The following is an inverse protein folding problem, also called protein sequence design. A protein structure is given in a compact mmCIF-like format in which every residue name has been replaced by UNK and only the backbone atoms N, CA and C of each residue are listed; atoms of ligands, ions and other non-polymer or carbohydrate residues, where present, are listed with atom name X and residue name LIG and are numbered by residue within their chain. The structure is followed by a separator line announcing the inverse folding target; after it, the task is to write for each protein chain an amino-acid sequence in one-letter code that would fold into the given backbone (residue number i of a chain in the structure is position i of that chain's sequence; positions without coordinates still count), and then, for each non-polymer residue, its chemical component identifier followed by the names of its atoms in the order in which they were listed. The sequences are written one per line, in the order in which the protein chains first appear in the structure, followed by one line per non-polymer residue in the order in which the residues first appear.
data_IF_183442706366
#
_entry.id   IF_183442706366
#
_cell.length_a   1.000
_cell.length_b   1.000
_cell.length_c   1.000
_cell.angle_alpha   90.00
_cell.angle_beta   90.00
_cell.angle_gamma   90.00
#
_symmetry.space_group_name_H-M   'P 1'
#
loop_
_entity.id
_entity.type
_entity.pdbx_description
1 polymer ?
#
# COMPACT_ATOMS: atom_id res chain seq x y z
N UNK A 1 16.92 -8.37 -23.87
CA UNK A 1 16.65 -9.48 -23.15
C UNK A 1 17.33 -9.67 -22.41
N UNK A 2 16.61 -10.39 -21.36
CA UNK A 2 16.80 -10.66 -19.77
C UNK A 2 16.29 -12.12 -19.42
N UNK A 3 17.20 -13.09 -19.88
CA UNK A 3 17.47 -14.47 -19.53
C UNK A 3 17.33 -14.32 -17.70
N UNK A 4 16.31 -15.68 -16.79
CA UNK A 4 15.99 -15.40 -15.56
C UNK A 4 15.67 -16.85 -15.02
N UNK A 5 15.92 -17.39 -14.28
CA UNK A 5 15.86 -18.64 -13.65
C UNK A 5 14.45 -19.40 -13.37
N UNK A 6 13.68 -18.07 -12.68
CA UNK A 6 12.48 -18.33 -12.55
C UNK A 6 11.79 -16.85 -12.68
N UNK A 7 10.37 -16.84 -12.54
CA UNK A 7 9.44 -15.70 -12.97
C UNK A 7 8.00 -15.86 -12.73
N UNK A 8 7.52 -15.29 -11.97
CA UNK A 8 5.80 -15.02 -11.64
C UNK A 8 5.30 -14.48 -12.89
N UNK A 9 4.69 -15.07 -14.25
CA UNK A 9 4.11 -14.78 -15.41
C UNK A 9 2.84 -15.07 -15.05
N UNK A 10 1.81 -13.86 -14.69
CA UNK A 10 0.09 -14.45 -14.36
C UNK A 10 0.29 -14.97 -12.98
N UNK A 11 -0.67 -16.13 -12.93
CA UNK A 11 -0.64 -16.72 -11.55
C UNK A 11 0.36 -17.92 -11.42
N UNK A 12 1.08 -17.51 -12.41
CA UNK A 12 2.14 -18.96 -12.21
C UNK A 12 3.51 -18.69 -12.15
N UNK A 13 4.19 -19.45 -11.34
CA UNK A 13 5.45 -19.13 -11.26
C UNK A 13 6.27 -20.66 -12.34
N UNK A 14 7.16 -19.68 -13.40
CA UNK A 14 7.71 -20.59 -14.59
C UNK A 14 9.15 -20.59 -14.07
N UNK A 15 9.76 -21.91 -14.67
CA UNK A 15 11.19 -22.16 -14.96
C UNK A 15 11.57 -22.46 -15.91
N UNK A 16 12.94 -22.43 -16.32
CA UNK A 16 13.29 -20.85 -16.79
C UNK A 16 12.24 -19.68 -17.08
N UNK A 17 12.55 -18.43 -17.26
CA UNK A 17 11.61 -17.74 -18.12
C UNK A 17 13.13 -16.75 -18.85
N UNK A 18 12.13 -15.53 -19.56
CA UNK A 18 12.60 -14.69 -20.22
C UNK A 18 12.09 -13.55 -20.19
N UNK A 19 12.31 -12.00 -20.31
CA UNK A 19 11.85 -11.28 -19.92
C UNK A 19 12.32 -9.85 -21.32
N UNK A 20 11.47 -9.51 -22.07
CA UNK A 20 11.96 -8.53 -22.93
C UNK A 20 11.77 -7.20 -22.57
N UNK A 21 12.76 -6.26 -22.27
CA UNK A 21 12.38 -4.95 -21.98
C UNK A 21 12.87 -3.87 -23.14
N UNK A 22 12.26 -2.41 -23.80
CA UNK A 22 12.35 -1.65 -24.53
C UNK A 22 12.08 -0.19 -23.90
N UNK A 23 13.06 0.09 -23.53
CA UNK A 23 12.68 1.67 -23.01
C UNK A 23 12.37 1.26 -21.59
N UNK A 24 11.17 1.71 -21.33
CA UNK A 24 10.77 1.97 -19.72
C UNK A 24 9.38 0.49 -19.82
N UNK A 25 8.99 -0.24 -20.84
CA UNK A 25 8.03 -0.77 -20.78
C UNK A 25 8.76 -2.67 -21.30
N UNK A 26 7.73 -3.83 -20.51
CA UNK A 26 7.92 -4.98 -20.90
C UNK A 26 6.75 -5.00 -22.53
N UNK A 27 8.23 -5.67 -23.74
CA UNK A 27 7.57 -5.63 -24.95
C UNK A 27 6.95 -7.22 -24.74
N UNK A 28 8.00 -8.49 -24.03
CA UNK A 28 7.05 -9.57 -24.35
C UNK A 28 7.77 -10.39 -22.90
N UNK A 29 7.16 -11.55 -22.63
CA UNK A 29 8.01 -12.58 -21.47
C UNK A 29 6.90 -13.88 -21.86
N UNK A 30 8.02 -14.57 -21.28
CA UNK A 30 7.53 -16.09 -21.54
C UNK A 30 8.25 -17.07 -20.90
N UNK A 31 7.68 -18.36 -20.56
CA UNK A 31 8.09 -19.44 -20.09
C UNK A 31 9.48 -20.35 -20.89
N UNK A 32 10.20 -21.04 -20.84
CA UNK A 32 11.45 -21.52 -20.81
C UNK A 32 12.48 -20.61 -21.20
N UNK A 33 13.73 -21.21 -22.52
CA UNK A 33 14.62 -20.52 -23.04
C UNK A 33 14.25 -19.52 -24.14
N UNK A 34 15.15 -18.12 -23.54
CA UNK A 34 14.97 -16.80 -24.41
C UNK A 34 14.73 -17.15 -26.18
N UNK A 35 14.14 -16.58 -26.68
CA UNK A 35 14.32 -17.33 -27.98
C UNK A 35 15.14 -16.15 -28.79
N UNK A 36 15.94 -15.24 -28.60
CA UNK A 36 16.79 -14.73 -28.65
C UNK A 36 18.08 -14.14 -28.22
N UNK A 37 18.97 -13.81 -28.47
CA UNK A 37 20.37 -13.15 -27.86
C UNK A 37 19.71 -12.80 -26.05
N UNK A 38 20.07 -13.14 -25.20
CA UNK A 38 20.36 -13.12 -23.61
C UNK A 38 20.97 -11.89 -23.48
N UNK A 39 20.70 -10.24 -23.01
CA UNK A 39 21.91 -9.42 -22.92
C UNK A 39 22.22 -9.68 -21.62
N UNK A 40 21.44 -10.02 -20.43
CA UNK A 40 21.67 -9.84 -18.56
C UNK A 40 20.97 -11.18 -18.52
N UNK A 41 21.31 -11.92 -17.69
CA UNK A 41 21.13 -13.35 -16.97
C UNK A 41 20.93 -12.43 -15.95
N UNK A 42 19.71 -13.03 -14.83
CA UNK A 42 18.96 -12.48 -13.66
C UNK A 42 19.31 -13.79 -13.30
N UNK A 43 19.71 -13.91 -11.91
CA UNK A 43 19.84 -15.12 -11.61
C UNK A 43 18.55 -15.11 -9.90
N UNK A 44 17.85 -15.57 -9.58
CA UNK A 44 16.75 -16.09 -9.10
C UNK A 44 15.51 -15.59 -9.52
N UNK A 45 14.53 -15.37 -8.64
CA UNK A 45 12.61 -15.20 -8.59
C UNK A 45 12.66 -13.78 -9.39
N UNK A 46 12.13 -13.84 -10.03
CA UNK A 46 11.23 -12.37 -10.45
C UNK A 46 10.14 -11.96 -10.41
N UNK A 47 9.58 -11.46 -9.55
CA UNK A 47 8.21 -10.68 -9.57
C UNK A 47 8.08 -9.56 -10.21
N UNK A 48 6.90 -8.86 -10.52
CA UNK A 48 6.26 -7.62 -10.75
C UNK A 48 7.13 -6.52 -9.68
N UNK A 49 7.64 -5.76 -9.60
CA UNK A 49 7.75 -4.49 -9.02
C UNK A 49 6.91 -4.26 -8.01
N UNK A 50 6.66 -4.45 -6.52
CA UNK A 50 6.14 -4.23 -5.66
C UNK A 50 5.01 -3.04 -5.70
N UNK A 51 3.53 -2.92 -5.61
CA UNK A 51 2.68 -1.73 -5.47
C UNK A 51 2.30 -1.10 -4.12
N UNK A 52 2.49 -0.17 -3.41
CA UNK A 52 2.12 -0.20 -2.05
C UNK A 52 0.74 1.11 -1.94
N UNK A 53 -0.13 1.11 -1.79
CA UNK A 53 -1.41 1.90 -2.13
C UNK A 53 -1.17 2.49 -0.86
N UNK A 54 -0.97 2.28 0.59
CA UNK A 54 -1.23 3.30 1.64
C UNK A 54 0.79 2.85 2.69
N UNK A 55 0.82 4.05 2.39
CA UNK A 55 2.72 4.38 3.11
C UNK A 55 2.42 5.67 3.50
N UNK A 56 3.06 5.95 4.52
CA UNK A 56 3.33 7.50 5.37
C UNK A 56 4.37 8.13 4.97
N UNK A 57 5.71 7.09 4.81
CA UNK A 57 6.86 7.66 4.63
C UNK A 57 8.28 6.39 5.02
N UNK A 58 9.47 6.83 5.37
CA UNK A 58 10.63 5.71 5.40
C UNK A 58 11.89 6.47 5.66
N UNK A 59 12.81 5.92 6.29
CA UNK A 59 13.84 6.41 6.59
C UNK A 59 13.81 8.11 7.25
N UNK A 60 13.47 8.53 8.47
CA UNK A 60 13.04 9.31 8.56
C UNK A 60 11.97 10.58 7.54
N UNK A 61 11.82 10.11 6.32
CA UNK A 61 11.64 11.01 5.30
C UNK A 61 9.30 10.74 5.80
N UNK A 62 9.03 12.04 5.88
CA UNK A 62 7.53 11.81 5.96
C UNK A 62 6.45 12.27 5.30
N UNK A 63 5.23 11.35 4.11
CA UNK A 63 5.24 11.81 2.92
C UNK A 63 4.20 13.70 3.64
N UNK A 64 3.62 13.60 4.74
CA UNK A 64 3.17 14.75 5.25
C UNK A 64 3.67 15.62 5.97
N UNK A 65 4.86 15.85 5.22
CA UNK A 65 5.88 17.05 6.01
C UNK A 65 5.89 18.41 5.40
N UNK A 66 4.47 18.52 4.61
CA UNK A 66 4.44 19.61 3.70
C UNK A 66 5.98 19.94 2.50
N UNK A 67 7.22 18.65 2.52
CA UNK A 67 8.26 19.61 1.60
C UNK A 67 8.15 18.01 0.69
N UNK A 68 8.48 18.43 -0.31
CA UNK A 68 9.07 17.18 -1.39
C UNK A 68 10.33 16.26 -0.83
N UNK A 69 11.60 17.36 -0.15
CA UNK A 69 12.41 16.58 -0.46
C UNK A 69 12.59 15.23 0.88
N UNK A 70 11.83 15.77 2.00
CA UNK A 70 11.50 14.73 2.94
C UNK A 70 10.55 13.41 2.54
N UNK A 71 9.25 13.42 1.50
CA UNK A 71 9.08 12.80 0.69
C UNK A 71 9.83 11.71 -0.25
N UNK A 72 10.85 12.44 -0.92
CA UNK A 72 11.66 11.93 -1.94
C UNK A 72 12.12 10.63 -0.93
N UNK A 73 13.14 11.06 0.59
CA UNK A 73 13.83 10.30 1.45
C UNK A 73 13.00 8.79 1.55
N UNK A 74 11.69 8.81 1.94
CA UNK A 74 10.75 7.45 1.93
C UNK A 74 10.70 6.85 1.00
N UNK A 75 10.16 7.33 -0.18
CA UNK A 75 10.25 6.96 -1.85
C UNK A 75 11.18 5.86 -2.00
N UNK A 76 12.64 6.87 -1.86
CA UNK A 76 13.63 6.23 -1.98
C UNK A 76 14.48 4.74 -1.54
N UNK A 77 13.62 4.77 -0.24
CA UNK A 77 13.63 3.69 0.81
C UNK A 77 13.04 2.31 0.72
N UNK A 78 11.82 2.70 -0.11
CA UNK A 78 10.81 1.89 -0.36
C UNK A 78 11.13 1.26 -1.62
N UNK A 79 11.60 2.52 -2.50
CA UNK A 79 11.71 1.26 -3.98
C UNK A 79 13.18 0.96 -3.81
N UNK A 80 14.47 0.93 -3.18
CA UNK A 80 15.19 0.36 -2.67
C UNK A 80 15.13 -1.22 -2.42
N UNK A 81 13.75 -1.37 -1.75
CA UNK A 81 12.99 -2.32 -1.09
C UNK A 81 12.12 -2.93 -1.78
N UNK A 82 12.30 -2.58 -3.22
CA UNK A 82 11.26 -2.99 -3.85
C UNK A 82 10.19 -2.69 -4.62
N UNK A 83 9.76 -1.35 -3.55
CA UNK A 83 7.92 -0.86 -4.45
C UNK A 83 8.34 0.31 -5.04
N UNK A 84 8.16 -0.51 -6.31
CA UNK A 84 8.48 0.51 -7.63
C UNK A 84 7.03 1.37 -7.96
N UNK A 85 6.12 1.22 -7.31
CA UNK A 85 4.65 1.91 -6.97
C UNK A 85 4.58 2.01 -5.90
N UNK A 86 4.33 3.24 -5.60
CA UNK A 86 3.97 4.05 -4.47
C UNK A 86 2.72 5.03 -4.38
N UNK A 87 1.81 4.94 -3.51
CA UNK A 87 1.25 6.24 -3.22
C UNK A 87 1.14 6.98 -1.65
N UNK A 88 1.23 8.12 -2.22
CA UNK A 88 1.76 8.82 -0.71
C UNK A 88 0.46 9.02 0.00
N UNK A 89 0.38 8.09 1.57
CA UNK A 89 -0.49 8.26 2.44
C UNK A 89 -0.23 9.53 2.62
N UNK A 90 -1.25 10.66 2.87
CA UNK A 90 -1.33 11.81 3.98
C UNK A 90 -2.12 11.34 5.50
N UNK A 91 -1.60 12.09 6.32
CA UNK A 91 -2.49 11.85 7.47
C UNK A 91 -3.53 12.66 8.29
N UNK A 92 -4.39 12.43 9.04
CA UNK A 92 -5.47 13.78 9.51
C UNK A 92 -4.51 15.06 10.03
N UNK A 93 -5.13 15.44 8.89
CA UNK A 93 -4.64 17.25 9.21
C UNK A 93 -5.64 18.73 9.24
N UNK A 94 -5.09 19.45 9.61
CA UNK A 94 -6.10 20.95 9.26
C UNK A 94 -6.07 21.05 7.54
N UNK A 95 -7.58 21.43 7.26
CA UNK A 95 -7.43 21.80 5.69
C UNK A 95 -6.51 22.90 5.01
N UNK A 96 -5.65 23.93 5.47
CA UNK A 96 -4.57 24.21 5.35
C UNK A 96 -3.59 23.63 5.17
N UNK A 97 -3.28 22.77 6.07
CA UNK A 97 -1.69 21.78 5.97
C UNK A 97 -1.73 20.71 5.06
N UNK A 98 -3.53 20.17 4.81
CA UNK A 98 -3.67 19.01 3.97
C UNK A 98 -3.22 19.67 2.45
N UNK A 99 -3.95 20.62 1.92
CA UNK A 99 -3.21 21.48 1.00
C UNK A 99 -2.32 21.64 0.70
N UNK A 100 -1.50 22.52 1.72
CA UNK A 100 0.12 22.38 1.38
C UNK A 100 0.60 21.20 1.23
N UNK A 101 0.64 20.32 1.91
CA UNK A 101 1.18 18.63 1.90
C UNK A 101 0.69 18.33 0.09
N UNK A 102 -0.39 18.47 -0.20
CA UNK A 102 -1.17 18.08 -1.28
C UNK A 102 -0.28 18.75 -2.74
N UNK A 103 -0.04 19.66 -2.50
CA UNK A 103 0.57 20.89 -3.26
C UNK A 103 2.52 20.73 -3.28
N UNK A 104 2.68 20.14 -2.38
CA UNK A 104 4.51 19.68 -2.15
C UNK A 104 4.35 17.92 -2.78
N UNK A 105 3.69 17.50 -2.73
CA UNK A 105 3.76 16.43 -3.36
C UNK A 105 3.07 16.21 -4.99
N UNK A 106 2.62 17.18 -5.26
CA UNK A 106 2.08 17.33 -6.59
C UNK A 106 3.23 17.24 -7.91
N UNK A 107 4.41 18.15 -7.81
CA UNK A 107 5.49 17.51 -8.29
C UNK A 107 6.43 16.29 -8.61
N UNK A 108 6.12 15.53 -7.23
CA UNK A 108 6.42 14.11 -7.23
C UNK A 108 5.49 12.97 -7.91
N UNK A 109 4.24 13.57 -8.00
CA UNK A 109 3.42 12.90 -8.59
C UNK A 109 3.34 12.72 -10.19
N UNK A 110 3.69 13.72 -10.77
CA UNK A 110 3.99 14.65 -12.05
C UNK A 110 5.03 13.57 -13.01
N UNK A 111 5.90 13.57 -11.45
CA UNK A 111 7.39 13.11 -12.30
C UNK A 111 7.31 11.42 -12.43
N UNK A 112 5.93 10.61 -11.52
CA UNK A 112 5.73 9.61 -11.39
C UNK A 112 6.70 8.83 -10.62
N UNK A 113 6.88 9.79 -9.48
CA UNK A 113 7.84 9.42 -7.92
C UNK A 113 6.91 8.55 -6.91
N UNK A 114 5.73 9.06 -7.16
CA UNK A 114 4.55 8.61 -6.60
C UNK A 114 3.27 8.43 -7.74
N UNK A 115 2.55 7.32 -7.23
CA UNK A 115 1.34 6.65 -8.24
C UNK A 115 0.31 7.79 -7.97
N UNK A 116 -0.39 8.64 -7.27
CA UNK A 116 -1.39 9.24 -6.05
C UNK A 116 -0.77 9.69 -4.99
N UNK A 117 -1.65 10.58 -4.78
CA UNK A 117 -2.08 10.60 -2.84
C UNK A 117 -3.45 10.11 -2.84
N UNK A 118 -2.64 9.59 -1.16
CA UNK A 118 -3.65 8.87 -0.50
C UNK A 118 -4.17 9.92 0.79
N UNK A 119 -5.58 10.21 1.25
CA UNK A 119 -5.66 10.94 1.97
C UNK A 119 -5.85 9.88 3.01
N UNK A 120 -5.75 9.68 4.22
CA UNK A 120 -6.12 8.94 5.30
C UNK A 120 -6.34 10.01 6.44
N UNK A 121 -7.96 10.05 7.02
CA UNK A 121 -8.87 10.92 7.35
C UNK A 121 -8.61 12.46 6.33
N UNK A 122 -9.71 13.39 7.08
CA UNK A 122 -9.75 13.42 8.51
C UNK A 122 -10.79 13.25 8.81
N UNK A 123 -11.88 12.80 7.96
CA UNK A 123 -12.90 11.97 8.15
C UNK A 123 -13.19 10.84 8.31
N UNK A 124 -12.51 10.56 9.71
CA UNK A 124 -12.64 9.23 10.52
C UNK A 124 -13.02 9.41 11.85
N UNK A 125 -13.33 8.08 12.56
CA UNK A 125 -14.46 8.08 13.66
C UNK A 125 -13.31 8.68 15.14
N UNK A 126 -13.67 9.22 15.95
CA UNK A 126 -12.89 9.61 17.29
C UNK A 126 -13.27 8.88 17.63
N UNK A 127 -13.56 7.43 17.84
CA UNK A 127 -13.75 5.88 19.07
C UNK A 127 -12.90 5.64 17.77
N UNK A 128 -11.95 6.11 16.60
CA UNK A 128 -11.34 4.71 16.05
C UNK A 128 -10.26 5.43 15.09
N UNK A 129 -9.78 6.43 16.00
CA UNK A 129 -8.60 7.76 15.87
C UNK A 129 -7.27 6.71 15.34
N UNK A 130 -7.09 5.86 16.16
CA UNK A 130 -5.66 5.03 16.20
C UNK A 130 -4.36 5.87 16.26
N UNK A 131 -3.67 6.56 15.45
CA UNK A 131 -2.85 6.92 15.30
C UNK A 131 -2.84 9.17 14.57
N UNK A 132 -4.28 9.23 14.51
CA UNK A 132 -4.20 10.11 14.32
C UNK A 132 -5.27 11.13 15.38
N UNK A 133 -4.26 12.36 15.35
CA UNK A 133 -4.86 13.40 16.11
C UNK A 133 -6.38 13.58 15.89
N UNK A 134 -7.02 13.13 17.59
CA UNK A 134 -8.57 13.24 17.44
C UNK A 134 -9.03 14.63 17.34
N UNK A 135 -8.16 15.88 18.03
CA UNK A 135 -8.58 17.15 17.96
C UNK A 135 -9.30 17.51 16.13
N UNK A 136 -7.93 17.20 15.15
CA UNK A 136 -8.41 17.13 14.03
C UNK A 136 -9.44 16.42 12.95
N UNK A 137 -10.24 15.56 13.59
CA UNK A 137 -10.94 14.85 13.07
C UNK A 137 -12.04 15.41 13.00
N UNK A 138 -12.77 15.42 11.58
CA UNK A 138 -14.31 15.86 11.17
C UNK A 138 -15.39 15.31 10.68
N UNK A 139 -16.57 15.36 10.46
CA UNK A 139 -17.45 15.05 9.86
C UNK A 139 -16.65 15.77 8.21
N UNK A 140 -17.14 14.61 6.91
CA UNK A 140 -17.05 15.75 5.78
C UNK A 140 -17.66 16.52 5.44
N UNK A 141 -17.72 17.85 5.01
CA UNK A 141 -18.28 19.01 4.76
C UNK A 141 -18.22 18.90 3.18
N UNK A 142 -19.26 18.79 2.23
CA UNK A 142 -19.07 18.80 0.75
C UNK A 142 -18.24 20.19 0.39
N UNK A 143 -18.22 21.15 1.06
CA UNK A 143 -17.33 22.13 0.55
C UNK A 143 -15.48 21.38 0.18
N UNK A 144 -15.68 21.14 1.98
CA UNK A 144 -14.18 20.63 2.28
C UNK A 144 -13.78 19.74 1.28
N UNK A 145 -14.45 18.59 1.01
CA UNK A 145 -14.57 17.66 0.10
C UNK A 145 -14.19 17.76 -1.78
N UNK A 146 -14.42 19.26 -1.90
CA UNK A 146 -14.52 19.56 -3.53
C UNK A 146 -12.98 20.02 -3.50
N UNK A 147 -12.83 21.26 -2.43
CA UNK A 147 -12.17 22.06 -2.48
C UNK A 147 -10.42 20.87 -2.36
N UNK A 148 -10.80 20.18 -1.82
CA UNK A 148 -9.26 18.75 -1.81
C UNK A 148 -9.25 18.27 -2.77
N UNK A 149 -10.15 17.66 -3.81
CA UNK A 149 -10.40 17.16 -5.10
C UNK A 149 -9.74 18.25 -6.22
N UNK A 150 -10.19 19.98 -5.98
CA UNK A 150 -9.68 20.56 -6.59
C UNK A 150 -8.54 21.13 -6.49
N UNK A 151 -7.80 20.75 -5.48
CA UNK A 151 -6.19 21.18 -5.10
C UNK A 151 -5.60 19.87 -5.87
N UNK A 152 -6.07 18.85 -5.43
CA UNK A 152 -5.80 17.36 -5.75
C UNK A 152 -5.20 17.63 -7.50
N UNK A 153 -6.15 18.06 -8.60
CA UNK A 153 -6.07 18.05 -9.66
C UNK A 153 -6.35 16.74 -10.14
N UNK A 154 -6.66 15.59 -10.10
CA UNK A 154 -6.14 14.16 -10.37
C UNK A 154 -5.58 13.41 -9.33
N UNK A 155 -4.57 14.01 -8.83
CA UNK A 155 -3.24 13.36 -8.31
C UNK A 155 -3.69 12.83 -6.75
N UNK A 156 -5.24 13.11 -6.17
CA UNK A 156 -5.48 12.12 -5.35
C UNK A 156 -6.45 11.33 -5.87
N UNK A 157 -5.78 9.91 -5.51
CA UNK A 157 -6.31 8.93 -5.81
C UNK A 157 -7.38 8.12 -4.92
N UNK A 158 -7.33 8.29 -3.52
CA UNK A 158 -7.61 7.45 -2.82
C UNK A 158 -7.64 8.29 -1.43
N UNK A 159 -9.06 7.93 -1.16
CA UNK A 159 -9.52 8.51 0.73
C UNK A 159 -10.13 7.42 0.92
N UNK A 160 -9.69 7.67 2.64
CA UNK A 160 -10.61 6.67 3.50
C UNK A 160 -10.95 7.51 4.53
N UNK A 161 -11.99 6.99 4.72
CA UNK A 161 -13.48 7.65 5.41
C UNK A 161 -14.49 7.05 6.49
N UNK A 162 -14.65 7.02 7.27
CA UNK A 162 -15.91 6.46 8.42
C UNK A 162 -17.04 6.43 8.03
N UNK A 163 -17.76 5.52 7.51
CA UNK A 163 -19.48 5.74 6.78
C UNK A 163 -20.09 6.01 7.67
N UNK A 164 -20.25 5.84 9.51
CA UNK A 164 -20.78 6.24 10.17
C UNK A 164 -20.96 7.75 10.62
N UNK A 165 -20.07 8.82 9.53
CA UNK A 165 -20.05 9.79 9.95
C UNK A 165 -21.28 10.81 9.09
N UNK A 166 -21.83 11.85 9.95
CA UNK A 166 -22.82 12.67 9.14
C UNK A 166 -22.33 13.17 8.08
N UNK A 167 -23.06 12.78 6.64
CA UNK A 167 -22.47 13.53 5.28
C UNK A 167 -21.80 12.37 4.75
N UNK A 168 -21.24 11.08 5.08
CA UNK A 168 -20.27 10.54 4.89
C UNK A 168 -20.58 9.47 3.29
N UNK A 169 -22.19 9.01 3.46
CA UNK A 169 -22.07 8.77 1.98
C UNK A 169 -22.24 9.81 0.59
N UNK A 170 -22.74 11.22 0.85
CA UNK A 170 -22.67 12.13 -0.11
C UNK A 170 -21.21 12.21 -0.40
N UNK A 171 -20.34 12.35 0.83
CA UNK A 171 -18.63 12.71 0.35
C UNK A 171 -18.19 10.94 -0.71
N UNK A 172 -18.69 10.06 0.02
CA UNK A 172 -18.32 8.68 -0.87
C UNK A 172 -18.70 8.80 -2.48
N UNK A 173 -20.13 9.49 -2.87
CA UNK A 173 -20.66 9.49 -4.08
C UNK A 173 -20.09 10.72 -4.87
N UNK A 174 -19.35 11.91 -4.04
CA UNK A 174 -18.61 12.88 -4.47
C UNK A 174 -16.94 12.96 -4.84
N UNK A 175 -16.47 12.12 -4.05
CA UNK A 175 -14.84 11.38 -4.11
C UNK A 175 -14.85 10.36 -5.46
N UNK A 176 -15.61 9.42 -5.43
CA UNK A 176 -16.01 8.18 -6.77
C UNK A 176 -16.13 8.99 -7.84
N UNK A 177 -17.12 10.09 -7.90
CA UNK A 177 -17.74 10.91 -9.09
C UNK A 177 -16.45 11.69 -9.56
N UNK A 178 -15.57 12.01 -8.84
CA UNK A 178 -14.30 12.88 -9.20
C UNK A 178 -12.95 11.58 -9.58
N UNK A 179 -13.42 10.18 -9.51
CA UNK A 179 -12.53 9.18 -9.69
C UNK A 179 -11.55 8.79 -8.56
N UNK A 180 -12.24 9.68 -7.33
CA UNK A 180 -11.15 8.90 -6.28
C UNK A 180 -11.76 7.58 -5.61
N UNK A 181 -10.99 6.63 -4.99
CA UNK A 181 -11.17 5.67 -4.58
C UNK A 181 -11.86 5.52 -3.31
N UNK A 182 -12.83 5.71 -2.99
CA UNK A 182 -13.50 5.54 -1.74
C UNK A 182 -12.82 4.50 -0.42
N UNK A 183 -12.66 4.61 0.51
CA UNK A 183 -12.14 3.35 1.49
C UNK A 183 -12.49 3.71 2.59
N UNK A 184 -13.13 2.58 3.32
CA UNK A 184 -13.85 2.55 4.44
C UNK A 184 -13.09 2.04 5.41
N UNK A 185 -12.45 2.90 6.53
CA UNK A 185 -11.24 2.41 7.68
C UNK A 185 -11.32 4.02 8.60
N UNK A 186 -10.82 3.39 9.83
CA UNK A 186 -10.55 4.22 10.87
C UNK A 186 -12.57 4.31 11.51
N UNK A 187 -13.40 3.55 11.71
CA UNK A 187 -14.64 3.33 11.67
C UNK A 187 -15.39 2.80 13.27
N UNK A 188 -16.64 2.73 13.89
CA UNK A 188 -17.19 2.10 14.51
C UNK A 188 -18.77 1.82 13.84
N UNK A 189 -18.61 2.09 12.65
CA UNK A 189 -19.94 1.72 11.73
C UNK A 189 -20.27 0.20 11.99
N UNK A 190 -21.42 0.36 11.87
CA UNK A 190 -22.47 -1.22 11.95
C UNK A 190 -22.12 -1.45 10.58
N UNK A 191 -22.27 -3.18 10.07
CA UNK A 191 -22.58 -3.83 8.95
C UNK A 191 -23.46 -3.31 7.90
N UNK A 192 -24.61 -2.81 8.06
CA UNK A 192 -25.57 -1.62 7.20
C UNK A 192 -25.01 -0.75 7.08
N UNK A 193 -24.21 0.31 7.48
CA UNK A 193 -23.44 1.80 7.21
C UNK A 193 -22.70 1.44 5.91
N UNK A 194 -21.46 0.38 6.67
CA UNK A 194 -20.60 -0.32 5.88
C UNK A 194 -20.97 -1.21 4.25
N UNK A 195 -22.12 -1.35 4.35
CA UNK A 195 -23.05 -1.68 3.36
C UNK A 195 -23.32 -0.15 2.39
N UNK A 196 -24.13 0.48 2.78
CA UNK A 196 -24.30 1.54 2.50
C UNK A 196 -23.04 2.40 1.73
N UNK A 197 -22.28 2.84 2.34
CA UNK A 197 -20.83 2.72 1.82
C UNK A 197 -20.43 2.25 0.69
N UNK A 198 -20.43 0.94 0.94
CA UNK A 198 -19.86 0.09 -0.62
C UNK A 198 -21.04 0.46 -1.75
N UNK A 199 -22.56 0.79 -1.64
CA UNK A 199 -23.21 0.98 -2.23
C UNK A 199 -23.33 2.31 -2.97
N UNK A 200 -22.95 3.30 -1.70
CA UNK A 200 -22.12 4.60 -2.60
C UNK A 200 -21.19 4.72 -3.40
N UNK A 201 -20.39 3.48 -3.61
CA UNK A 201 -19.40 3.41 -4.13
C UNK A 201 -17.40 2.87 -3.71
N UNK A 202 -17.34 2.97 -2.14
CA UNK A 202 -16.48 2.71 -1.43
C UNK A 202 -16.10 0.83 -2.09
N UNK A 203 -14.47 1.05 -2.45
CA UNK A 203 -14.47 -0.60 -3.06
C UNK A 203 -13.30 -0.84 -2.11
N UNK A 204 -12.38 -0.24 -1.00
CA UNK A 204 -11.14 -0.84 -0.42
C UNK A 204 -12.01 -0.68 1.10
N UNK A 205 -11.42 -1.68 1.86
CA UNK A 205 -11.31 -1.79 3.27
C UNK A 205 -9.75 -1.02 4.10
N UNK A 206 -9.49 -0.26 4.20
CA UNK A 206 -8.45 0.67 4.59
C UNK A 206 -8.01 -0.73 5.96
N UNK A 207 -6.89 -0.99 5.91
CA UNK A 207 -5.46 -1.96 7.08
C UNK A 207 -6.61 -2.96 8.08
N UNK A 208 -7.70 -3.92 7.39
CA UNK A 208 -9.01 -4.46 7.40
C UNK A 208 -8.15 -4.67 8.84
N UNK A 209 -9.27 -4.72 9.73
CA UNK A 209 -9.61 -5.40 11.43
C UNK A 209 -8.81 -4.00 12.74
N UNK A 210 -7.72 -3.34 11.86
CA UNK A 210 -7.49 -2.31 12.29
C UNK A 210 -8.16 -1.27 12.81
N UNK A 211 -8.29 -0.71 13.81
CA UNK A 211 -8.77 0.84 14.13
C UNK A 211 -10.80 0.64 13.27
N UNK A 212 -10.97 -0.45 13.59
CA UNK A 212 -12.51 -0.97 13.30
C UNK A 212 -13.07 -2.20 14.58
N UNK A 213 -14.22 -2.33 15.07
CA UNK A 213 -14.76 -3.33 15.67
C UNK A 213 -14.77 -4.72 15.29
N UNK A 214 -14.56 -5.22 16.86
CA UNK A 214 -14.15 -6.31 16.62
C UNK A 214 -15.33 -7.85 16.26
N UNK A 215 -15.12 -8.65 15.25
CA UNK A 215 -16.26 -9.43 14.54
C UNK A 215 -17.07 -9.79 15.78
N UNK A 216 -18.23 -9.86 16.03
CA UNK A 216 -19.02 -10.35 17.46
C UNK A 216 -19.98 -11.41 16.80
N UNK A 217 -20.07 -12.57 17.18
CA UNK A 217 -21.09 -13.37 16.68
C UNK A 217 -22.76 -13.28 17.32
N UNK A 218 -22.66 -11.56 17.53
CA UNK A 218 -24.10 -11.17 17.14
C UNK A 218 -24.29 -10.46 16.10
N UNK A 219 -23.16 -9.64 15.98
CA UNK A 219 -22.88 -8.26 15.48
C UNK A 219 -21.75 -8.60 14.97
N UNK A 220 -21.73 -8.91 13.58
CA UNK A 220 -20.58 -8.83 12.52
C UNK A 220 -19.68 -7.99 12.52
N UNK A 221 -20.37 -6.49 12.42
CA UNK A 221 -19.12 -4.93 12.08
C UNK A 221 -19.46 -5.21 11.18
N UNK A 222 -18.81 -3.58 10.43
CA UNK A 222 -18.01 -3.64 9.15
C UNK A 222 -17.61 -4.47 8.73
N UNK A 223 -16.12 -5.64 9.66
CA UNK A 223 -15.41 -6.17 8.97
C UNK A 223 -16.34 -7.10 8.12
N UNK A 224 -17.27 -8.06 8.72
CA UNK A 224 -18.44 -8.71 7.89
C UNK A 224 -18.74 -8.24 6.52
N UNK A 225 -19.16 -7.60 6.78
CA UNK A 225 -19.58 -6.69 5.10
C UNK A 225 -18.71 -6.51 4.14
N UNK A 226 -17.47 -6.00 4.75
CA UNK A 226 -16.67 -5.66 3.84
C UNK A 226 -15.92 -6.75 3.25
N UNK A 227 -15.37 -8.24 3.77
CA UNK A 227 -15.10 -9.35 3.73
C UNK A 227 -16.51 -10.38 2.74
N UNK A 228 -17.61 -10.19 3.00
CA UNK A 228 -18.78 -10.91 2.09
C UNK A 228 -18.96 -10.10 0.59
N UNK A 229 -18.54 -8.71 0.72
CA UNK A 229 -19.17 -8.02 -0.68
C UNK A 229 -18.11 -8.05 -1.45
N UNK A 230 -18.03 -8.92 -2.71
CA UNK A 230 -17.17 -9.17 -3.50
C UNK A 230 -16.31 -7.86 -4.87
N UNK A 231 -17.34 -6.52 -4.39
CA UNK A 231 -16.58 -5.72 -4.96
C UNK A 231 -15.72 -4.87 -3.83
N UNK A 232 -15.26 -5.13 -2.95
CA UNK A 232 -14.35 -4.79 -1.81
C UNK A 232 -13.01 -5.24 -1.89
N UNK A 233 -11.80 -4.37 -2.49
CA UNK A 233 -10.42 -5.54 -1.91
C UNK A 233 -10.39 -4.55 -0.36
N UNK A 234 -9.66 -5.75 0.46
CA UNK A 234 -9.04 -5.57 1.90
C UNK A 234 -7.29 -5.34 2.07
N UNK A 235 -6.82 -4.10 2.24
CA UNK A 235 -5.80 -3.98 2.77
C UNK A 235 -5.33 -4.93 3.99
N UNK A 236 -4.23 -5.15 4.16
CA UNK A 236 -3.54 -6.19 5.16
C UNK A 236 -2.13 -5.23 5.53
N UNK A 237 -1.79 -5.79 6.54
CA UNK A 237 -0.27 -5.37 7.27
C UNK A 237 -0.08 -6.67 7.43
N UNK A 238 1.54 -6.88 6.65
CA UNK A 238 1.59 -8.24 6.64
C UNK A 238 3.21 -7.92 7.13
N UNK A 239 3.27 -7.74 8.74
CA UNK A 239 4.15 -7.35 9.94
C UNK A 239 4.92 -8.04 10.55
N UNK A 240 3.48 -9.38 11.33
CA UNK A 240 3.35 -10.01 12.14
C UNK A 240 2.97 -9.20 13.48
N UNK A 241 2.36 -8.09 13.43
CA UNK A 241 2.27 -7.88 14.47
C UNK A 241 0.93 -6.82 14.15
N UNK A 242 0.56 -6.30 13.23
CA UNK A 242 -1.17 -5.52 13.13
C UNK A 242 -2.17 -6.91 13.03
N UNK A 243 -1.67 -7.82 11.90
CA UNK A 243 -2.39 -8.90 12.31
C UNK A 243 -1.95 -10.38 12.14
N UNK A 244 -2.29 -11.04 12.96
CA UNK A 244 -1.93 -12.53 13.20
C UNK A 244 -1.48 -13.57 11.76
N UNK A 245 -0.50 -13.96 11.31
CA UNK A 245 0.32 -14.54 10.11
C UNK A 245 -0.85 -15.53 9.87
N UNK A 246 -1.60 -16.38 10.42
CA UNK A 246 -2.55 -17.38 10.89
C UNK A 246 -3.30 -16.84 10.48
N UNK A 247 -4.19 -15.65 10.53
CA UNK A 247 -5.57 -15.28 9.81
C UNK A 247 -5.27 -14.17 8.71
N UNK A 248 -4.12 -13.78 8.39
CA UNK A 248 -3.94 -13.23 7.02
C UNK A 248 -3.86 -14.69 6.42
N UNK A 249 -3.27 -15.63 6.48
CA UNK A 249 -3.58 -16.58 5.54
C UNK A 249 -4.95 -17.37 5.27
N UNK A 250 -5.34 -17.18 6.61
CA UNK A 250 -6.36 -17.61 6.32
C UNK A 250 -7.83 -16.67 5.14
N UNK A 251 -7.46 -15.21 5.71
CA UNK A 251 -8.46 -14.52 5.18
C UNK A 251 -7.93 -14.17 3.60
N UNK A 252 -6.81 -14.70 2.67
CA UNK A 252 -6.39 -15.25 1.72
C UNK A 252 -6.84 -16.13 1.00
N UNK A 253 -6.67 -17.52 1.78
CA UNK A 253 -7.59 -18.40 1.23
C UNK A 253 -9.07 -18.44 0.88
N UNK A 254 -9.42 -17.89 1.64
CA UNK A 254 -11.18 -17.44 1.95
C UNK A 254 -11.60 -16.55 0.81
N UNK A 255 -10.69 -15.23 0.80
CA UNK A 255 -11.17 -14.08 -0.52
C UNK A 255 -10.58 -14.51 -1.83
N UNK A 256 -9.25 -15.19 -2.01
CA UNK A 256 -8.60 -15.47 -2.95
C UNK A 256 -7.80 -13.83 -3.33
N UNK A 257 -6.48 -13.96 -3.96
CA UNK A 257 -5.64 -13.04 -4.19
C UNK A 257 -6.04 -12.17 -5.51
N UNK A 258 -7.00 -11.48 -5.69
CA UNK A 258 -7.77 -10.58 -6.19
C UNK A 258 -8.78 -9.50 -5.56
N UNK A 259 -8.72 -9.68 -3.74
CA UNK A 259 -9.49 -9.10 -3.07
C UNK A 259 -8.56 -8.76 -2.02
N UNK A 260 -7.48 -9.44 -2.07
CA UNK A 260 -6.35 -8.86 -0.91
C UNK A 260 -5.28 -8.21 -1.35
N UNK A 261 -4.85 -6.76 -0.66
CA UNK A 261 -3.77 -5.93 -1.36
C UNK A 261 -2.88 -6.07 0.24
N UNK A 262 -1.82 -6.57 0.26
CA UNK A 262 -0.92 -6.29 0.94
C UNK A 262 -0.40 -5.01 1.26
N UNK A 263 -0.06 -4.26 1.80
CA UNK A 263 0.42 -2.48 2.51
C UNK A 263 1.15 -3.04 3.41
N UNK A 264 2.12 -1.60 3.40
CA UNK A 264 2.93 -1.24 4.06
C UNK A 264 2.39 -0.65 5.34
N UNK A 265 1.94 0.49 5.43
CA UNK A 265 1.46 1.07 6.67
C UNK A 265 2.54 1.49 7.37
N UNK A 266 3.63 2.28 6.42
CA UNK A 266 5.09 2.33 7.08
C UNK A 266 4.78 3.86 7.06
N UNK A 267 5.85 3.91 8.49
CA UNK A 267 5.76 5.50 8.80
C UNK A 267 7.30 5.92 8.87
N UNK A 268 7.99 7.01 8.94
CA UNK A 268 9.23 7.51 9.26
C UNK A 268 10.21 6.43 9.85
N UNK A 269 9.65 5.81 10.54
CA UNK A 269 10.79 4.62 11.44
C UNK A 269 11.05 3.34 10.51
N UNK A 270 10.39 2.91 9.04
CA UNK A 270 10.63 2.30 8.09
C UNK A 270 12.19 2.32 7.58
N UNK A 271 13.40 1.12 7.93
CA UNK A 271 14.17 1.72 7.53
C UNK A 271 15.19 2.31 8.76
N UNK A 272 14.83 2.68 9.46
CA UNK A 272 15.67 3.92 10.76
C UNK A 272 15.44 2.92 12.01
N UNK A 273 16.58 3.21 12.45
CA UNK A 273 16.50 2.63 14.06
C UNK A 273 16.01 2.67 14.66
N UNK A 274 15.16 1.82 16.06
CA UNK A 274 14.82 2.55 17.27
C UNK A 274 14.35 3.47 17.97
N UNK A 275 13.39 4.23 18.45
CA UNK A 275 13.96 5.60 18.81
C UNK A 275 12.27 6.28 18.95
N UNK A 276 13.07 7.74 19.16
CA UNK A 276 11.69 8.59 18.68
C UNK A 276 11.37 8.89 17.46
N UNK A 277 10.05 9.00 16.93
CA UNK A 277 9.63 9.52 16.10
C UNK A 277 8.84 10.04 16.36
N UNK A 278 7.73 10.88 14.92
CA UNK A 278 6.19 11.23 14.98
C UNK A 278 5.30 10.99 13.65
N UNK A 279 4.56 11.11 14.45
CA UNK A 279 3.30 10.40 13.27
C UNK A 279 2.34 12.09 13.29
N UNK A 280 2.36 13.19 11.97
CA UNK A 280 1.68 13.98 12.47
C UNK A 280 1.77 14.91 13.36
N UNK A 281 0.90 15.23 14.17
CA UNK A 281 1.41 15.60 15.52
C UNK A 281 1.49 14.98 16.57
N UNK A 282 1.31 13.51 16.78
CA UNK A 282 1.72 12.81 17.55
C UNK A 282 3.19 12.26 17.86
N UNK A 283 3.90 11.67 19.27
CA UNK A 283 4.88 11.56 19.20
C UNK A 283 4.77 10.21 19.19
N UNK A 284 5.67 9.53 18.67
CA UNK A 284 5.54 7.80 18.79
C UNK A 284 6.88 7.54 19.31
N UNK A 285 7.15 6.27 19.90
CA UNK A 285 8.15 5.65 20.08
C UNK A 285 8.53 4.23 19.94
N UNK A 286 9.50 3.74 18.87
CA UNK A 286 9.91 2.49 17.97
C UNK A 286 10.77 1.76 19.02
N UNK A 287 10.48 0.57 19.03
CA UNK A 287 10.90 -0.40 19.58
C UNK A 287 10.72 -1.76 19.24
N UNK A 288 12.08 -2.36 19.22
CA UNK A 288 12.01 -3.71 18.50
C UNK A 288 11.24 -3.55 16.99
N UNK A 289 11.24 -2.91 16.31
CA UNK A 289 10.93 -2.83 14.98
C UNK A 289 9.02 -2.22 15.56
N UNK A 290 8.08 -2.26 16.56
CA UNK A 290 7.27 -1.69 16.60
C UNK A 290 7.09 -0.61 17.04
N UNK A 291 6.07 0.24 16.35
CA UNK A 291 6.02 1.81 16.36
C UNK A 291 4.41 2.34 17.22
N UNK A 292 4.91 2.73 18.48
CA UNK A 292 3.47 2.60 19.45
C UNK A 292 3.08 4.18 19.37
N UNK A 293 2.11 5.39 19.68
CA UNK A 293 2.09 6.19 20.26
C UNK A 293 2.79 6.33 21.99
N UNK A 294 3.73 7.32 21.96
CA UNK A 294 4.28 7.50 22.89
C UNK A 294 3.11 7.66 24.11
N UNK A 295 3.77 6.66 25.60
CA UNK A 295 2.53 6.70 27.27
C UNK A 295 2.11 5.34 26.81
N UNK A 296 2.69 4.30 25.70
CA UNK A 296 2.12 3.30 25.86
C UNK A 296 0.17 3.06 25.23
N UNK A 297 0.09 3.81 24.26
CA UNK A 297 -1.22 3.77 23.30
C UNK A 297 -0.85 3.39 22.08
N UNK A 298 -2.18 2.88 21.15
CA UNK A 298 -2.31 1.99 20.21
C UNK A 298 -0.85 1.67 19.06
N UNK A 299 -0.55 1.34 18.15
CA UNK A 299 0.23 0.86 17.07
C UNK A 299 -0.25 2.04 16.33
N UNK A 300 1.31 2.99 15.45
CA UNK A 300 1.24 4.11 14.64
C UNK A 300 2.00 3.85 13.84
N UNK A 301 1.30 3.47 12.86
CA UNK A 301 1.66 2.86 11.60
C UNK A 301 2.60 1.54 11.57
N UNK A 302 3.47 1.09 10.56
CA UNK A 302 4.31 0.29 11.04
C UNK A 302 6.01 0.79 10.89
N UNK A 303 6.53 -0.54 10.93
CA UNK A 303 8.37 -0.11 10.26
C UNK A 303 8.51 -1.38 8.87
N UNK A 304 7.14 -1.43 8.13
CA UNK A 304 7.31 -2.66 7.12
C UNK A 304 8.02 -1.88 6.12
N UNK A 305 8.82 -2.90 5.35
CA UNK A 305 9.16 -2.80 3.89
C UNK A 305 8.35 -3.80 2.52
N UNK A 306 8.09 -4.02 2.01
CA UNK A 306 7.08 -4.62 1.10
C UNK A 306 7.89 -6.04 0.68
N UNK A 307 9.00 -6.00 0.57
CA UNK A 307 9.57 -7.25 0.66
C UNK A 307 10.00 -7.67 1.59
N UNK A 308 9.81 -7.56 3.15
CA UNK A 308 9.66 -7.98 4.28
C UNK A 308 8.46 -8.31 4.43
N UNK A 309 7.21 -7.82 4.16
CA UNK A 309 5.71 -8.42 4.30
C UNK A 309 5.55 -9.57 2.82
N UNK A 310 6.29 -9.72 1.71
CA UNK A 310 6.19 -10.58 0.84
C UNK A 310 6.85 -11.88 1.54
N UNK A 311 8.07 -11.73 2.23
CA UNK A 311 8.26 -12.85 2.95
C UNK A 311 7.64 -13.21 4.11
N UNK A 312 7.06 -12.13 4.84
CA UNK A 312 6.11 -13.22 5.60
C UNK A 312 4.79 -13.48 5.08
N UNK A 313 4.67 -13.07 4.06
CA UNK A 313 3.26 -14.10 3.17
C UNK A 313 3.55 -15.05 3.11
N UNK A 314 4.50 -15.64 2.42
CA UNK A 314 5.20 -16.88 1.94
C UNK A 314 5.75 -17.31 3.03
N UNK A 315 6.66 -17.03 4.25
CA UNK A 315 6.98 -18.17 4.75
C UNK A 315 6.65 -18.20 6.11
N UNK A 316 5.38 -17.19 6.80
CA UNK A 316 4.62 -16.91 7.94
C UNK A 316 3.41 -17.52 7.96
N UNK A 317 3.18 -17.16 6.94
CA UNK A 317 1.33 -17.07 6.61
C UNK A 317 1.02 -18.10 5.86
N UNK A 318 2.24 -19.06 5.15
CA UNK A 318 1.87 -19.95 4.27
C UNK A 318 1.18 -20.20 2.74
N UNK A 319 1.25 -18.60 2.40
CA UNK A 319 0.80 -18.36 1.29
C UNK A 319 1.96 -18.55 -0.14
N UNK A 320 1.39 -19.84 -1.14
CA UNK A 320 2.37 -19.31 -2.52
C UNK A 320 3.12 -18.02 -2.59
N UNK A 321 4.36 -18.42 -3.65
CA UNK A 321 4.42 -17.16 -4.11
C UNK A 321 3.96 -16.20 -5.07
N UNK A 322 3.42 -16.84 -5.91
CA UNK A 322 2.56 -16.24 -7.05
C UNK A 322 1.31 -15.88 -6.61
N UNK A 323 1.16 -16.26 -5.39
CA UNK A 323 -0.32 -15.43 -4.77
C UNK A 323 -0.03 -14.10 -4.06
N UNK A 324 1.23 -14.67 -3.39
CA UNK A 324 1.98 -13.64 -2.79
C UNK A 324 2.12 -12.05 -3.29
N UNK A 325 2.73 -12.64 -4.79
CA UNK A 325 3.31 -11.20 -5.66
C UNK A 325 1.56 -10.49 -6.30
N UNK A 326 0.76 -11.67 -6.72
CA UNK A 326 -0.45 -10.84 -6.54
C UNK A 326 -0.93 -9.81 -5.28
N UNK A 327 -0.63 -10.25 -4.63
CA UNK A 327 -0.93 -9.44 -3.45
C UNK A 327 0.02 -8.53 -3.20
N UNK A 328 0.92 -7.98 -3.29
CA UNK A 328 1.63 -7.15 -3.64
C UNK A 328 2.31 -6.29 -4.37
N UNK A 329 1.56 -6.58 -5.52
CA UNK A 329 2.05 -6.27 -7.07
C UNK A 329 0.29 -5.90 -8.15
N UNK A 330 -0.44 -6.79 -8.28
CA UNK A 330 -1.25 -7.02 -9.18
C UNK A 330 -2.92 -6.41 -8.78
N UNK A 331 -3.00 -6.78 -7.50
CA UNK A 331 -3.99 -6.41 -6.86
C UNK A 331 -4.14 -5.05 -6.22
N UNK A 332 -3.13 -4.51 -5.90
CA UNK A 332 -3.21 -2.88 -4.97
C UNK A 332 -3.03 -2.13 -6.23
N UNK A 333 -2.35 -2.59 -7.45
CA UNK A 333 -2.57 -1.61 -8.75
C UNK A 333 -3.61 -1.46 -9.19
N UNK A 334 -4.88 -3.26 -9.21
CA UNK A 334 -6.17 -2.92 -10.17
C UNK A 334 -7.08 -2.03 -9.13
N UNK A 335 -6.71 -2.13 -7.77
CA UNK A 335 -7.65 -1.20 -6.72
C UNK A 335 -7.72 0.41 -6.93
N UNK A 336 -6.17 0.40 -7.53
CA UNK A 336 -5.86 2.07 -7.53
C UNK A 336 -6.28 2.18 -9.13
N UNK A 337 -6.80 1.09 -10.06
CA UNK A 337 -6.76 1.80 -11.24
C UNK A 337 -5.66 1.94 -12.23
N UNK A 338 -4.45 1.16 -11.48
CA UNK A 338 -3.00 1.47 -12.74
C UNK A 338 -2.97 0.02 -13.60
N UNK A 339 -3.30 0.72 -14.67
CA UNK A 339 -3.43 -0.81 -15.72
C UNK A 339 -2.12 -0.69 -16.21
N UNK A 340 -0.88 -0.10 -15.85
CA UNK A 340 -0.01 -0.62 -17.17
C UNK A 340 1.58 -1.00 -16.06
N UNK A 341 0.73 -1.33 -15.15
CA UNK A 341 2.05 -2.19 -13.98
C UNK A 341 1.47 -3.21 -13.04
N UNK A 342 1.71 -3.93 -12.07
CA UNK A 342 1.61 -5.05 -11.45
C UNK A 342 1.81 -6.45 -11.94
N UNK A 343 2.37 -6.20 -12.95
CA UNK A 343 2.49 -7.67 -13.68
C UNK A 343 3.62 -7.64 -14.67
N UNK A 344 4.33 -8.74 -14.83
CA UNK A 344 4.97 -9.01 -16.24
C UNK A 344 4.48 -9.39 -17.61
N UNK A 345 4.37 -8.64 -18.05
CA UNK A 345 3.12 -8.71 -19.23
C UNK A 345 3.67 -7.94 -20.63
N UNK A 346 3.56 -8.11 -21.40
CA UNK A 346 3.78 -6.87 -22.65
C UNK A 346 2.56 -6.00 -22.60
N UNK A 347 3.38 -4.65 -23.10
CA UNK A 347 2.46 -3.42 -22.43
C UNK A 347 2.67 -2.73 -21.44
N UNK A 348 2.83 -3.89 -20.04
CA UNK A 348 3.59 -3.55 -18.63
C UNK A 348 4.51 -2.14 -18.31
N UNK A 349 4.79 -1.48 -17.42
CA UNK A 349 5.92 -0.76 -17.84
C UNK A 349 7.15 -1.92 -16.55
N UNK A 350 8.39 -1.77 -17.17
CA UNK A 350 9.37 -2.57 -16.71
C UNK A 350 9.89 -2.21 -15.73
N UNK A 351 8.91 -2.79 -14.12
CA UNK A 351 9.23 -3.06 -12.69
C UNK A 351 9.26 -4.44 -12.52
N UNK A 352 11.00 -4.77 -11.75
CA UNK A 352 10.58 -5.94 -11.44
C UNK A 352 11.20 -5.81 -9.85
N UNK A 353 11.29 -6.96 -9.39
CA UNK A 353 11.43 -7.47 -8.46
C UNK A 353 12.44 -8.76 -8.39
N UNK A 354 13.59 -8.95 -8.16
CA UNK A 354 14.51 -10.03 -7.64
C UNK A 354 14.95 -10.72 -6.56
N UNK A 355 14.15 -12.00 -6.18
CA UNK A 355 14.83 -12.52 -4.96
C UNK A 355 15.74 -13.66 -5.54
N UNK A 356 16.64 -14.04 -4.43
CA UNK A 356 17.07 -14.97 -4.01
C UNK A 356 15.86 -16.63 -3.69
N UNK A 357 15.98 -17.31 -4.12
CA UNK A 357 15.03 -18.28 -4.16
C UNK A 357 14.54 -18.73 -3.34
N UNK A 358 15.74 -19.02 -2.00
CA UNK A 358 15.69 -19.82 -0.87
C UNK A 358 14.86 -18.43 0.43
N UNK A 359 15.54 -17.79 0.39
CA UNK A 359 15.61 -16.98 1.69
C UNK A 359 14.44 -15.78 1.26
N UNK A 360 14.06 -15.74 -0.19
CA UNK A 360 13.66 -14.78 -0.63
C UNK A 360 13.93 -12.89 -0.04
N UNK A 361 15.09 -12.78 -0.10
CA UNK A 361 15.61 -11.57 -0.04
C UNK A 361 16.06 -11.17 -1.27
N UNK A 362 15.16 -9.70 -1.54
CA UNK A 362 15.63 -8.41 -2.21
C UNK A 362 16.36 -8.52 -2.96
N UNK A 363 17.37 -8.59 -4.34
CA UNK A 363 18.43 -8.55 -4.39
C UNK A 363 18.71 -7.75 -5.33
N UNK A 364 17.75 -7.57 -6.44
CA UNK A 364 17.75 -6.51 -8.00
C UNK A 364 16.04 -5.77 -7.79
N UNK A 365 16.56 -4.38 -8.66
CA UNK A 365 15.02 -4.22 -8.26
C UNK A 365 15.35 -3.16 -9.92
N UNK A 366 14.39 -3.49 -10.77
CA UNK A 366 13.96 -2.06 -11.99
C UNK A 366 12.83 -1.60 -11.63
N UNK A 367 12.99 0.04 -11.72
CA UNK A 367 11.96 0.69 -11.99
C UNK A 367 12.04 1.24 -13.15
N UNK A 368 11.24 1.44 -14.24
CA UNK A 368 11.22 1.64 -15.36
C UNK A 368 11.77 1.39 -16.44
N UNK A 369 12.49 0.43 -16.53
CA UNK A 369 13.21 -0.30 -17.05
C UNK A 369 14.85 0.06 -16.65
N UNK A 370 14.96 0.63 -15.72
CA UNK A 370 16.42 0.86 -15.15
C UNK A 370 16.38 0.26 -14.01
N UNK A 371 17.97 -0.65 -13.95
CA UNK A 371 18.42 -1.56 -12.66
C UNK A 371 18.69 -0.26 -11.74
N UNK A 372 18.31 -0.58 -10.46
CA UNK A 372 18.13 -0.23 -9.56
C UNK A 372 19.48 -0.27 -8.12
N UNK A 373 20.47 0.25 -7.53
CA UNK A 373 20.77 -0.31 -6.48
C UNK A 373 19.81 -0.89 -5.61
N UNK A 374 19.86 -1.94 -4.77
CA UNK A 374 19.73 -2.21 -4.35
C UNK A 374 19.86 -1.77 -2.56
N UNK A 375 18.93 -1.94 -1.62
CA UNK A 375 19.33 -1.62 -0.29
C UNK A 375 20.53 -2.83 -0.20
N UNK A 376 21.47 -2.07 0.91
CA UNK A 376 22.90 -2.86 1.57
C UNK A 376 21.75 -3.95 2.52
N UNK A 377 22.38 -5.34 2.25
CA UNK A 377 22.03 -6.16 3.32
C UNK A 377 22.41 -5.44 4.52
N UNK A 378 21.26 -5.61 5.45
CA UNK A 378 21.44 -5.31 6.91
C UNK A 378 20.89 -3.70 7.08
N UNK A 379 21.08 -2.72 6.48
CA UNK A 379 20.28 -2.04 6.67
C UNK A 379 18.52 -1.56 7.03
N UNK A 380 17.93 -2.92 7.58
CA UNK A 380 16.90 -3.24 7.74
C UNK A 380 17.12 -3.92 8.95
N UNK A 381 17.13 -3.45 9.93
CA UNK A 381 17.08 -4.38 11.67
C UNK A 381 16.27 -5.06 11.73
N UNK A 382 17.12 -6.22 12.33
CA UNK A 382 17.28 -7.69 12.49
C UNK A 382 15.93 -7.82 13.49
#
# INVERSE_FOLDING_TARGET
MIGVDAAVLGDQLVSPAWIEVAGDQIVAAGAGPAPGAVDVAVSGTVLPGFVDQHCHGGNRGDFFAGRADAALVGAELHRRHGTTTLVASLVTASQPDLIEQIEALAPLVDDGTFAGIHLEGPWLSHHRCGAHDPDLLRAPEPAEVATLIDVGGGRIIMATIAPELPGAMAAIEQLTGAGVVAAIGHTDCTADQAQQAIDAGATVATHLLNQMPAIHKRAGGPVVALLDDPRVTVELIPDGVHVDPALIGFLVRSLGPDRVAAVTDAMGAAGAPDGDYRIGALDVVVSGGVANLAGGGPLAGSTLTMDRGLRTLVQDCGIPIETASALTSRTPAAAMGLVDRGQIAAGMRADLAVLEPTTLQLTRVMWAGQWQEPAEPGSAQR
#
